data_IF_650899545797
#
_entry.id   IF_650899545797
#
_cell.length_a   1.000
_cell.length_b   1.000
_cell.length_c   1.000
_cell.angle_alpha   90.00
_cell.angle_beta   90.00
_cell.angle_gamma   90.00
#
_symmetry.space_group_name_H-M   'P 1'
#
loop_
_entity.id
_entity.type
_entity.pdbx_description
1 polymer ?
#
# COMPACT_ATOMS: atom_id res chain seq x y z
N UNK A 1 -6.79 -14.58 -20.06
CA UNK A 1 -7.75 -15.57 -19.09
C UNK A 1 -7.63 -16.67 -18.58
N UNK A 2 -7.18 -17.60 -18.66
CA UNK A 2 -7.07 -18.83 -17.81
C UNK A 2 -5.69 -18.67 -16.86
N UNK A 3 -4.45 -17.96 -17.31
CA UNK A 3 -3.03 -17.51 -16.72
C UNK A 3 -4.17 -16.65 -15.49
N UNK A 4 -4.65 -16.17 -15.52
CA UNK A 4 -5.04 -14.58 -14.53
C UNK A 4 -5.75 -15.52 -13.25
N UNK A 5 -6.90 -16.42 -14.27
CA UNK A 5 -8.24 -16.96 -12.76
C UNK A 5 -7.37 -18.19 -12.49
N UNK A 6 -6.24 -18.96 -12.31
CA UNK A 6 -5.48 -19.65 -12.00
C UNK A 6 -4.39 -19.42 -10.80
N UNK A 7 -4.08 -17.93 -11.18
CA UNK A 7 -2.89 -17.28 -9.96
C UNK A 7 -3.97 -16.57 -9.29
N UNK A 8 -4.98 -16.22 -9.61
CA UNK A 8 -5.81 -15.26 -8.88
C UNK A 8 -6.01 -16.39 -7.98
N UNK A 9 -6.92 -17.57 -8.28
CA UNK A 9 -7.20 -18.77 -7.18
C UNK A 9 -6.45 -19.22 -6.17
N UNK A 10 -5.28 -19.55 -7.03
CA UNK A 10 -3.82 -19.74 -6.20
C UNK A 10 -3.53 -18.55 -4.74
N UNK A 11 -3.35 -17.43 -5.44
CA UNK A 11 -2.79 -16.41 -4.22
C UNK A 11 -3.72 -15.86 -3.46
N UNK A 12 -4.78 -16.58 -4.14
CA UNK A 12 -6.36 -15.37 -2.81
C UNK A 12 -6.40 -17.24 -2.11
N UNK A 13 -5.87 -18.43 -2.33
CA UNK A 13 -5.94 -19.54 -1.36
C UNK A 13 -5.37 -19.47 -0.51
N UNK A 14 -3.80 -19.32 -0.83
CA UNK A 14 -2.62 -19.17 -0.16
C UNK A 14 -2.85 -17.68 1.08
N UNK A 15 -3.20 -16.59 0.56
CA UNK A 15 -2.91 -15.39 1.68
C UNK A 15 -3.46 -15.37 2.07
N UNK A 16 -5.62 -15.72 1.49
CA UNK A 16 -6.56 -15.51 2.68
C UNK A 16 -6.94 -16.55 3.43
N UNK A 17 -5.73 -17.23 3.81
CA UNK A 17 -6.11 -18.49 4.82
C UNK A 17 -7.24 -19.27 4.72
N UNK A 18 -6.89 -20.52 3.27
CA UNK A 18 -7.75 -21.34 2.78
C UNK A 18 -7.04 -23.15 2.79
N UNK A 19 -6.07 -22.15 2.45
CA UNK A 19 -5.12 -24.04 2.42
C UNK A 19 -4.82 -24.52 4.14
N UNK A 20 -4.79 -25.76 4.55
CA UNK A 20 -4.74 -26.60 5.20
C UNK A 20 -3.18 -25.80 6.06
N UNK A 21 -3.16 -26.02 7.29
CA UNK A 21 -2.23 -25.62 7.87
C UNK A 21 -1.19 -26.05 8.38
N UNK A 22 -1.24 -27.48 7.68
CA UNK A 22 0.46 -27.75 8.06
C UNK A 22 0.26 -29.07 6.84
N UNK A 23 0.98 -29.42 6.48
CA UNK A 23 1.59 -30.86 5.63
C UNK A 23 2.74 -31.80 6.56
N UNK A 24 3.02 -32.59 6.60
CA UNK A 24 3.85 -33.54 6.96
C UNK A 24 4.84 -33.83 5.56
N UNK A 25 5.95 -33.61 6.12
CA UNK A 25 6.91 -33.80 4.95
C UNK A 25 8.76 -33.85 5.11
N UNK A 26 9.03 -35.53 5.20
CA UNK A 26 9.94 -35.68 6.25
C UNK A 26 10.17 -36.15 7.45
N UNK A 27 8.88 -36.16 8.14
CA UNK A 27 8.47 -35.56 9.79
C UNK A 27 8.80 -34.94 9.91
N UNK A 28 8.24 -33.77 9.34
CA UNK A 28 8.26 -32.37 9.68
C UNK A 28 7.26 -31.59 9.24
N UNK A 29 6.81 -30.77 10.51
CA UNK A 29 5.22 -30.04 9.66
C UNK A 29 5.97 -28.76 8.69
N UNK A 30 5.07 -28.39 7.98
CA UNK A 30 5.69 -27.27 7.19
C UNK A 30 4.09 -26.81 6.74
N UNK A 31 3.93 -25.16 6.90
CA UNK A 31 2.92 -24.62 6.03
C UNK A 31 2.55 -25.54 4.74
N UNK A 32 1.26 -25.69 4.42
CA UNK A 32 0.74 -26.02 2.93
C UNK A 32 0.84 -24.90 1.33
N UNK A 33 2.09 -24.57 1.82
CA UNK A 33 2.05 -23.16 0.72
C UNK A 33 1.87 -24.07 -0.80
N UNK A 34 1.40 -25.79 -1.12
CA UNK A 34 1.96 -26.60 -2.28
C UNK A 34 0.62 -26.61 -2.79
N UNK A 35 -0.05 -26.87 -1.99
CA UNK A 35 -2.02 -27.72 -1.51
C UNK A 35 -2.48 -26.74 -2.86
N UNK A 36 -3.04 -28.15 -3.57
CA UNK A 36 -3.87 -27.57 -4.55
C UNK A 36 -5.29 -28.06 -4.06
N UNK A 37 -5.93 -27.87 -3.15
CA UNK A 37 -7.21 -28.14 -2.45
C UNK A 37 -6.64 -27.48 -1.13
N UNK A 38 -8.21 -26.34 -1.07
CA UNK A 38 -8.43 -25.81 -0.39
C UNK A 38 -9.15 -26.88 1.10
N UNK A 39 -8.93 -26.22 1.96
CA UNK A 39 -9.66 -27.17 3.34
C UNK A 39 -11.01 -26.50 3.65
N UNK A 40 -11.93 -27.22 3.90
CA UNK A 40 -13.18 -27.11 3.29
C UNK A 40 -13.82 -26.62 4.41
N UNK A 41 -13.40 -26.65 5.93
CA UNK A 41 -13.54 -26.27 6.87
C UNK A 41 -13.63 -24.79 6.69
N UNK A 42 -12.39 -24.05 6.73
CA UNK A 42 -11.64 -23.20 6.19
C UNK A 42 -12.64 -22.02 5.19
N UNK A 43 -12.40 -22.57 3.85
CA UNK A 43 -13.49 -22.34 3.03
C UNK A 43 -15.43 -21.92 3.35
N UNK A 44 -15.59 -22.96 4.16
CA UNK A 44 -16.95 -22.61 4.98
C UNK A 44 -17.15 -21.50 5.78
N UNK A 45 -16.03 -21.53 6.86
CA UNK A 45 -15.88 -20.83 7.51
C UNK A 45 -15.58 -18.65 7.23
N UNK A 46 -15.15 -18.47 6.12
CA UNK A 46 -14.73 -17.72 5.81
C UNK A 46 -16.01 -16.58 5.18
N UNK A 47 -15.82 -15.28 5.80
CA UNK A 47 -16.44 -14.46 5.11
C UNK A 47 -15.39 -13.17 4.61
N UNK A 48 -15.19 -13.20 3.95
CA UNK A 48 -14.27 -11.88 2.85
C UNK A 48 -15.11 -10.29 2.73
N UNK A 49 -14.07 -9.34 3.00
CA UNK A 49 -14.74 -8.21 2.27
C UNK A 49 -13.50 -7.47 2.16
N UNK A 50 -13.22 -7.23 0.85
CA UNK A 50 -12.53 -6.27 -0.23
C UNK A 50 -13.49 -5.31 -0.26
N UNK A 51 -12.37 -3.97 0.02
CA UNK A 51 -13.65 -2.67 0.07
C UNK A 51 -12.92 -1.92 -0.73
N UNK A 52 -12.30 -2.98 -2.46
CA UNK A 52 -11.81 -1.66 -3.94
C UNK A 52 -12.91 -1.84 -4.06
N UNK A 53 -13.02 -0.44 -5.24
CA UNK A 53 -13.97 -0.33 -6.09
C UNK A 53 -14.22 -1.06 -7.18
N UNK A 54 -15.18 -1.67 -7.88
CA UNK A 54 -14.96 -2.84 -8.91
C UNK A 54 -14.13 -1.90 -10.12
N UNK A 55 -14.14 -0.15 -10.56
CA UNK A 55 -13.40 0.32 -11.49
C UNK A 55 -12.10 -0.06 -11.43
N UNK A 56 -11.42 -0.98 -10.56
CA UNK A 56 -9.69 -0.96 -10.46
C UNK A 56 -10.10 -2.83 -10.28
N UNK A 57 -8.31 -3.40 -10.49
CA UNK A 57 -8.16 -4.64 -10.88
C UNK A 57 -8.27 -5.13 -9.51
N UNK A 58 -7.87 -4.77 -8.59
CA UNK A 58 -8.25 -5.22 -7.07
C UNK A 58 -9.45 -5.57 -6.92
N UNK A 59 -10.78 -5.29 -7.33
CA UNK A 59 -11.69 -5.74 -7.42
C UNK A 59 -12.00 -7.07 -7.90
N UNK A 60 -11.33 -6.84 -9.05
CA UNK A 60 -12.01 -7.96 -9.63
C UNK A 60 -10.61 -9.10 -9.67
N UNK A 61 -10.01 -9.04 -8.83
CA UNK A 61 -9.20 -10.39 -8.51
C UNK A 61 -9.06 -11.10 -6.67
N UNK A 62 -9.98 -9.70 -5.88
CA UNK A 62 -9.76 -10.62 -5.11
C UNK A 62 -11.04 -9.54 -4.37
N UNK A 63 -12.28 -9.49 -5.33
CA UNK A 63 -13.65 -9.23 -4.49
C UNK A 63 -14.49 -10.31 -5.28
N UNK A 64 -13.91 -10.18 -6.43
CA UNK A 64 -15.10 -11.08 -7.83
C UNK A 64 -14.15 -12.30 -8.11
N UNK A 65 -13.12 -12.38 -8.68
CA UNK A 65 -12.92 -13.76 -8.92
C UNK A 65 -12.14 -14.94 -7.90
N UNK A 66 -11.46 -14.42 -6.50
CA UNK A 66 -10.55 -14.92 -6.25
C UNK A 66 -11.76 -15.66 -5.19
N UNK A 67 -12.07 -15.01 -4.41
CA UNK A 67 -13.63 -15.52 -3.41
C UNK A 67 -14.52 -16.20 -4.50
N UNK A 68 -15.15 -16.02 -5.36
CA UNK A 68 -16.01 -17.18 -6.00
C UNK A 68 -15.62 -18.53 -6.99
N UNK A 69 -14.42 -18.26 -7.59
CA UNK A 69 -13.21 -19.84 -7.61
C UNK A 69 -13.30 -20.36 -6.24
N UNK A 70 -12.83 -19.98 -5.31
CA UNK A 70 -12.51 -20.60 -4.55
C UNK A 70 -13.74 -21.32 -3.24
N UNK A 71 -15.19 -20.85 -4.04
CA UNK A 71 -16.14 -21.36 -3.31
C UNK A 71 -16.47 -20.07 -1.98
N UNK A 72 -15.86 -18.93 -1.79
CA UNK A 72 -16.04 -18.18 -0.19
C UNK A 72 -17.48 -17.32 -0.67
N UNK A 73 -17.38 -17.35 1.22
CA UNK A 73 -18.68 -15.88 1.13
C UNK A 73 -18.11 -14.74 0.95
N UNK A 74 -18.37 -13.68 0.43
CA UNK A 74 -18.26 -12.40 0.22
C UNK A 74 -19.43 -11.34 0.40
N UNK A 75 -18.55 -10.38 1.19
CA UNK A 75 -19.69 -8.71 1.01
C UNK A 75 -19.21 -7.75 0.12
N UNK A 76 -20.29 -7.54 -0.02
CA UNK A 76 -20.08 -6.69 -1.68
C UNK A 76 -20.80 -5.21 -0.45
N UNK A 77 -20.48 -4.27 -1.14
CA UNK A 77 -20.80 -2.62 -0.60
C UNK A 77 -20.82 -1.91 -1.10
N UNK A 78 -22.15 -1.31 -1.51
CA UNK A 78 -22.63 -0.36 -2.38
C UNK A 78 -23.14 1.13 -1.96
N UNK A 79 -21.62 1.61 -1.73
CA UNK A 79 -21.13 2.94 -0.72
C UNK A 79 -20.18 3.62 -0.54
N UNK A 80 -19.74 4.73 -0.31
CA UNK A 80 -18.02 5.22 0.13
C UNK A 80 -17.91 4.79 1.99
N UNK A 81 -16.47 5.00 1.85
CA UNK A 81 -16.19 4.75 3.04
C UNK A 81 -17.01 5.82 4.62
N UNK A 82 -17.54 6.29 4.02
CA UNK A 82 -18.24 7.56 5.26
C UNK A 82 -19.83 7.61 5.58
N UNK A 83 -20.36 6.83 4.68
CA UNK A 83 -21.69 6.55 3.99
C UNK A 83 -22.45 5.27 4.83
N UNK A 84 -23.18 5.64 5.98
CA UNK A 84 -24.01 7.28 5.80
C UNK A 84 -23.24 7.49 7.12
N UNK A 85 -22.27 7.21 7.77
CA UNK A 85 -21.11 7.58 8.42
C UNK A 85 -19.74 6.45 8.75
N UNK A 86 -18.66 6.90 9.23
CA UNK A 86 -17.65 5.94 9.03
C UNK A 86 -17.67 4.83 9.81
N UNK A 87 -18.67 4.62 11.38
CA UNK A 87 -19.05 3.47 11.95
C UNK A 87 -19.66 2.30 10.83
N UNK A 88 -19.58 2.22 9.40
CA UNK A 88 -20.24 1.28 8.89
C UNK A 88 -20.01 0.82 8.31
N UNK A 89 -18.58 0.83 8.17
CA UNK A 89 -17.56 -0.12 8.28
C UNK A 89 -17.71 -1.21 9.39
N UNK A 90 -17.58 -0.71 10.48
CA UNK A 90 -17.58 -1.89 11.54
C UNK A 90 -18.82 -2.32 11.95
N UNK A 91 -19.94 -1.56 11.42
CA UNK A 91 -21.36 -2.26 11.52
C UNK A 91 -21.41 -3.26 10.21
N UNK A 92 -20.71 -3.55 9.47
CA UNK A 92 -20.38 -4.78 8.39
C UNK A 92 -19.86 -5.81 8.59
N UNK A 93 -18.69 -5.36 9.47
CA UNK A 93 -18.27 -6.44 9.94
C UNK A 93 -18.48 -7.60 10.82
N UNK A 94 -19.41 -6.39 12.27
CA UNK A 94 -19.98 -7.06 12.69
C UNK A 94 -21.23 -7.88 12.48
N UNK A 95 -22.44 -7.39 11.30
CA UNK A 95 -23.12 -7.73 10.91
C UNK A 95 -23.04 -8.94 9.64
N UNK A 96 -22.19 -9.26 9.24
CA UNK A 96 -21.83 -10.44 8.24
C UNK A 96 -20.88 -11.44 8.87
N UNK A 97 -20.14 -10.80 10.23
CA UNK A 97 -19.16 -11.80 10.59
C UNK A 97 -17.76 -11.89 9.91
N UNK A 98 -17.15 -10.67 9.11
CA UNK A 98 -16.10 -10.77 8.35
C UNK A 98 -15.02 -11.23 9.01
N UNK A 99 -14.66 -12.46 8.32
CA UNK A 99 -13.45 -12.89 8.94
C UNK A 99 -12.05 -12.47 8.35
N UNK A 100 -12.14 -12.04 6.87
CA UNK A 100 -11.18 -11.59 5.85
C UNK A 100 -11.70 -9.97 5.56
N UNK A 101 -10.58 -8.97 6.06
CA UNK A 101 -10.72 -7.96 5.87
C UNK A 101 -9.76 -7.27 4.82
N UNK A 102 -10.16 -7.02 3.67
CA UNK A 102 -9.03 -6.12 2.52
C UNK A 102 -9.12 -5.14 2.17
N UNK A 103 -8.33 -3.86 2.18
CA UNK A 103 -8.67 -2.62 2.35
C UNK A 103 -7.14 -1.84 1.73
N UNK A 104 -7.59 -0.83 1.68
CA UNK A 104 -6.32 0.39 1.48
C UNK A 104 -5.88 1.48 2.42
N UNK A 105 -5.02 1.55 2.65
CA UNK A 105 -4.49 1.97 3.54
C UNK A 105 -4.73 3.86 3.88
N UNK A 106 -5.54 4.63 3.08
CA UNK A 106 -6.21 5.90 2.61
C UNK A 106 -7.45 5.53 3.51
N UNK A 107 -7.51 4.35 3.11
CA UNK A 107 -9.49 3.72 3.83
C UNK A 107 -9.02 4.02 5.61
N UNK A 108 -7.72 2.81 6.19
CA UNK A 108 -7.80 2.90 7.13
C UNK A 108 -7.21 4.41 8.13
N UNK A 109 -6.38 5.17 7.12
CA UNK A 109 -6.40 6.40 7.61
C UNK A 109 -7.62 7.19 7.90
N UNK A 110 -8.48 6.78 7.02
CA UNK A 110 -9.32 8.03 7.48
C UNK A 110 -10.64 7.04 8.75
N UNK A 111 -10.28 5.60 8.60
CA UNK A 111 -10.90 5.45 10.01
C UNK A 111 -10.25 5.67 10.97
N UNK A 112 -9.05 6.45 11.08
CA UNK A 112 -8.24 6.29 12.21
C UNK A 112 -8.08 7.91 12.77
N UNK A 113 -8.97 8.93 11.86
CA UNK A 113 -9.16 10.19 11.84
C UNK A 113 -10.21 10.72 12.55
N UNK A 114 -11.33 9.30 12.08
CA UNK A 114 -12.94 9.42 12.52
C UNK A 114 -12.82 8.93 14.34
N UNK A 115 -12.04 8.11 14.77
CA UNK A 115 -11.54 7.18 15.31
C UNK A 115 -10.19 6.67 16.10
N UNK A 116 -9.66 8.37 16.36
CA UNK A 116 -8.32 7.99 16.84
C UNK A 116 -7.58 6.77 17.85
N UNK A 117 -8.67 6.92 18.58
CA UNK A 117 -8.56 5.93 19.57
C UNK A 117 -8.92 4.27 19.63
N UNK A 118 -9.24 3.87 18.11
CA UNK A 118 -10.34 3.03 17.60
C UNK A 118 -11.83 3.65 18.05
N UNK A 119 -12.94 2.41 17.68
CA UNK A 119 -14.22 2.44 17.95
C UNK A 119 -14.92 2.16 19.55
N UNK A 120 -15.54 3.05 19.75
CA UNK A 120 -15.99 2.53 21.45
C UNK A 120 -15.89 1.38 21.71
N UNK A 121 -15.61 0.75 22.95
CA UNK A 121 -15.03 -0.64 23.40
C UNK A 121 -16.24 -1.34 23.48
N UNK A 122 -16.47 -2.28 23.20
CA UNK A 122 -18.09 -2.94 22.99
C UNK A 122 -19.23 -2.82 22.47
N UNK A 123 -18.52 -1.48 21.42
CA UNK A 123 -19.89 -0.89 20.61
C UNK A 123 -20.15 -2.10 19.34
N UNK A 124 -18.72 -2.57 18.77
CA UNK A 124 -19.04 -3.70 17.50
C UNK A 124 -17.93 -4.97 18.24
N UNK A 125 -18.55 -5.63 17.69
CA UNK A 125 -17.88 -7.27 17.47
C UNK A 125 -17.33 -7.52 16.72
N UNK A 126 -15.96 -7.74 16.69
CA UNK A 126 -15.01 -8.01 16.14
C UNK A 126 -14.37 -9.90 16.19
N UNK A 127 -14.82 -10.29 16.90
CA UNK A 127 -14.14 -11.00 17.37
C UNK A 127 -14.21 -12.30 16.20
N UNK A 128 -14.79 -12.22 15.04
CA UNK A 128 -14.86 -13.21 13.92
C UNK A 128 -13.82 -12.76 13.09
N UNK A 129 -13.12 -11.99 13.00
CA UNK A 129 -11.66 -11.19 12.36
C UNK A 129 -10.48 -11.82 12.81
N UNK A 130 -9.81 -12.93 11.38
CA UNK A 130 -8.71 -13.73 11.79
C UNK A 130 -7.33 -12.94 10.73
N UNK A 131 -8.28 -12.00 9.72
CA UNK A 131 -7.02 -11.66 8.36
C UNK A 131 -7.31 -10.11 8.38
N UNK A 132 -6.52 -9.61 8.61
CA UNK A 132 -6.37 -8.09 7.84
C UNK A 132 -5.41 -7.97 6.33
N UNK A 133 -5.73 -6.92 5.39
CA UNK A 133 -4.76 -6.96 4.78
C UNK A 133 -5.05 -5.62 3.96
N UNK A 134 -3.92 -5.24 3.27
CA UNK A 134 -3.74 -3.79 3.07
C UNK A 134 -3.34 -3.92 1.16
N UNK A 135 -3.80 -3.04 0.41
CA UNK A 135 -3.62 -3.28 -1.16
C UNK A 135 -3.56 -1.38 -1.31
N UNK A 136 -2.87 -1.49 -2.66
CA UNK A 136 -2.64 -0.21 -3.27
C UNK A 136 -1.92 0.74 -3.35
N UNK A 137 -1.51 0.82 -2.17
CA UNK A 137 -0.36 1.82 -1.81
C UNK A 137 0.28 1.00 -0.48
N UNK A 138 1.42 1.54 -0.08
CA UNK A 138 2.73 1.55 0.60
C UNK A 138 1.36 1.74 2.26
N UNK A 139 1.28 0.86 3.30
CA UNK A 139 1.03 1.26 4.71
C UNK A 139 2.36 1.70 5.28
N UNK A 140 1.39 3.26 6.15
CA UNK A 140 2.64 3.26 6.92
C UNK A 140 2.22 2.40 8.84
N UNK A 141 3.71 2.32 9.51
CA UNK A 141 3.50 1.21 10.52
C UNK A 141 2.19 1.37 11.53
N UNK A 142 1.84 2.95 11.87
CA UNK A 142 0.89 3.27 12.61
C UNK A 142 -0.28 3.03 11.90
N UNK A 143 -0.85 3.50 10.72
CA UNK A 143 -1.94 2.82 10.10
C UNK A 143 -2.19 1.41 10.44
N UNK A 144 -1.46 0.49 10.30
CA UNK A 144 -1.07 -0.85 10.20
C UNK A 144 -0.97 -1.30 11.42
N UNK A 145 -0.52 -0.75 12.65
CA UNK A 145 -0.67 -1.38 14.37
C UNK A 145 -2.25 -0.98 15.01
N UNK A 146 -2.69 0.33 14.03
CA UNK A 146 -4.20 1.09 14.49
C UNK A 146 -5.15 -0.37 14.30
N UNK A 147 -4.92 -0.52 12.69
CA UNK A 147 -5.94 -1.30 11.80
C UNK A 147 -6.07 -3.04 13.01
N UNK A 148 -4.66 -3.80 13.06
CA UNK A 148 -4.70 -4.37 13.88
C UNK A 148 -4.82 -4.77 15.78
N UNK A 149 -4.86 -3.48 15.76
CA UNK A 149 -5.08 -3.35 17.11
C UNK A 149 -6.87 -2.97 17.57
N UNK A 150 -7.23 -2.53 17.03
CA UNK A 150 -8.38 -2.12 17.06
C UNK A 150 -9.53 -2.99 15.98
N UNK A 151 -9.47 -3.13 14.96
CA UNK A 151 -10.36 -4.34 14.35
C UNK A 151 -9.47 -5.86 14.35
N UNK A 152 -8.28 -5.99 14.12
CA UNK A 152 -7.86 -7.65 14.34
C UNK A 152 -7.38 -7.74 15.82
N UNK A 153 -8.03 -7.61 16.73
CA UNK A 153 -7.87 -7.68 18.55
C UNK A 153 -6.87 -7.89 18.61
N UNK A 154 -5.64 -7.61 17.71
CA UNK A 154 -3.66 -7.55 18.20
C UNK A 154 -3.15 -8.81 17.72
N UNK A 155 -4.04 -9.93 17.19
CA UNK A 155 -3.56 -10.66 17.07
C UNK A 155 -4.03 -11.34 15.41
N UNK A 156 -4.90 -10.74 15.04
CA UNK A 156 -5.31 -10.76 13.33
C UNK A 156 -4.00 -10.95 12.89
N UNK A 157 -3.80 -11.99 11.82
CA UNK A 157 -2.60 -12.02 10.80
C UNK A 157 -3.28 -10.61 9.58
N UNK A 158 -1.85 -10.25 9.11
CA UNK A 158 -2.46 -8.84 8.43
C UNK A 158 -1.13 -9.37 7.03
N UNK A 159 -1.64 -9.16 6.37
CA UNK A 159 -0.94 -9.45 4.78
C UNK A 159 -1.25 -7.75 4.19
N UNK A 160 -0.03 -7.56 3.75
CA UNK A 160 0.87 -5.92 3.15
C UNK A 160 1.17 -6.82 1.61
N UNK A 161 0.03 -6.09 0.56
CA UNK A 161 0.24 -6.99 -0.36
C UNK A 161 0.87 -6.13 -1.39
N UNK A 162 1.59 -6.38 -2.31
CA UNK A 162 2.14 -5.79 -3.04
C UNK A 162 1.95 -6.57 -4.76
N UNK A 163 1.41 -5.73 -5.45
CA UNK A 163 0.97 -6.19 -7.28
C UNK A 163 0.40 -4.77 -7.97
N UNK A 164 0.22 -5.40 -8.69
CA UNK A 164 -0.12 -4.09 -9.97
C UNK A 164 -1.18 -4.80 -10.86
N UNK A 165 -1.69 -4.27 -11.90
CA UNK A 165 -2.91 -4.09 -12.79
C UNK A 165 -2.10 -4.96 -13.66
N UNK A 166 -0.97 -4.92 -14.04
CA UNK A 166 0.04 -6.16 -14.86
C UNK A 166 0.54 -6.94 -14.45
N UNK A 167 1.04 -7.09 -13.01
CA UNK A 167 1.05 -8.40 -12.41
C UNK A 167 -0.62 -9.59 -12.47
N UNK A 168 -1.33 -8.73 -12.69
CA UNK A 168 -2.78 -9.07 -12.39
C UNK A 168 -3.37 -10.05 -10.75
N UNK A 169 -2.28 -10.16 -10.19
CA UNK A 169 -2.40 -10.83 -9.00
C UNK A 169 -1.30 -10.44 -8.02
N UNK A 170 -1.12 -10.81 -6.68
CA UNK A 170 -0.34 -10.78 -5.46
C UNK A 170 1.32 -11.05 -5.98
N UNK A 171 1.91 -10.56 -6.17
CA UNK A 171 3.57 -10.96 -6.26
C UNK A 171 4.33 -10.94 -5.00
N UNK A 172 3.93 -9.77 -4.14
CA UNK A 172 4.62 -10.15 -2.53
C UNK A 172 3.86 -9.84 -1.28
N UNK A 173 3.95 -10.43 -0.25
CA UNK A 173 3.06 -10.51 0.41
C UNK A 173 3.06 -11.63 1.59
N UNK A 174 3.55 -10.51 3.16
CA UNK A 174 3.42 -11.79 4.28
C UNK A 174 2.27 -13.12 4.02
N UNK A 175 2.53 -14.26 4.67
CA UNK A 175 1.11 -15.47 4.82
C UNK A 175 0.38 -15.59 6.28
N UNK A 176 -0.52 -15.62 6.44
CA UNK A 176 -1.23 -16.16 7.32
C UNK A 176 -0.60 -17.07 8.46
N UNK A 177 0.16 -18.47 7.96
CA UNK A 177 0.75 -19.22 8.05
C UNK A 177 1.85 -19.05 8.74
N UNK A 178 2.93 -17.45 8.33
CA UNK A 178 3.71 -16.83 8.76
C UNK A 178 4.17 -17.20 10.44
N UNK A 179 5.06 -17.43 10.68
CA UNK A 179 4.87 -17.75 12.55
C UNK A 179 4.81 -16.35 13.30
N UNK A 180 5.32 -15.58 12.77
CA UNK A 180 4.90 -14.29 13.76
C UNK A 180 3.53 -13.72 13.92
N UNK A 181 2.53 -14.31 12.69
CA UNK A 181 1.25 -14.07 13.11
C UNK A 181 0.84 -15.53 13.97
N UNK A 182 1.33 -16.18 14.50
CA UNK A 182 1.00 -17.21 15.18
C UNK A 182 0.98 -17.07 16.54
N UNK A 183 0.24 -17.68 17.72
CA UNK A 183 0.54 -17.19 18.99
C UNK A 183 1.46 -18.61 19.63
N UNK A 184 2.63 -17.42 20.91
CA UNK A 184 3.50 -18.26 21.04
C UNK A 184 3.51 -19.59 21.55
N UNK A 185 4.07 -20.58 20.94
CA UNK A 185 4.39 -22.14 21.07
C UNK A 185 3.46 -22.88 20.64
N UNK A 186 2.84 -22.10 19.22
CA UNK A 186 1.59 -22.74 18.39
C UNK A 186 2.84 -23.22 16.90
N UNK A 187 4.15 -22.87 16.92
CA UNK A 187 5.02 -23.41 15.73
C UNK A 187 5.94 -24.77 16.30
N UNK A 188 6.02 -25.53 15.77
CA UNK A 188 6.98 -26.10 15.35
C UNK A 188 8.71 -25.49 15.63
N UNK A 189 9.19 -26.33 16.99
CA UNK A 189 11.19 -25.78 17.50
C UNK A 189 11.50 -25.63 16.03
N UNK A 190 12.31 -24.48 15.74
CA UNK A 190 13.13 -24.23 14.42
C UNK A 190 12.78 -23.59 13.25
N UNK A 191 11.24 -23.89 13.40
CA UNK A 191 10.59 -22.49 12.34
C UNK A 191 11.32 -21.43 12.02
N UNK A 192 11.53 -20.84 10.91
CA UNK A 192 12.12 -19.24 10.99
C UNK A 192 11.22 -18.34 11.37
N UNK A 193 10.95 -17.74 12.27
CA UNK A 193 10.72 -16.77 12.85
C UNK A 193 10.45 -15.31 11.52
N UNK A 194 9.64 -15.15 11.63
CA UNK A 194 9.20 -13.44 10.71
C UNK A 194 8.75 -13.03 11.79
N UNK A 195 8.91 -11.77 11.94
CA UNK A 195 8.25 -10.37 13.13
C UNK A 195 7.51 -10.05 12.35
N UNK A 196 6.08 -9.93 13.06
CA UNK A 196 4.95 -8.40 11.63
C UNK A 196 5.76 -7.53 11.71
N UNK A 197 6.12 -6.98 10.46
CA UNK A 197 6.46 -5.90 9.37
C UNK A 197 5.67 -5.02 9.09
N UNK A 198 5.02 -3.77 10.07
CA UNK A 198 4.53 -2.74 9.26
C UNK A 198 5.41 -2.16 7.89
N UNK A 199 4.26 -2.12 7.10
CA UNK A 199 4.80 -1.93 5.87
C UNK A 199 5.80 -2.21 5.12
N UNK A 200 5.63 -3.63 5.14
CA UNK A 200 6.88 -4.89 4.68
C UNK A 200 5.85 -5.78 3.79
N UNK A 201 5.81 -5.80 2.46
CA UNK A 201 5.37 -6.95 1.87
C UNK A 201 6.32 -8.35 1.62
N UNK A 202 7.36 -8.42 2.21
CA UNK A 202 8.14 -9.47 2.61
C UNK A 202 8.23 -10.27 1.24
N UNK A 203 8.03 -11.40 1.12
CA UNK A 203 8.66 -12.32 0.03
C UNK A 203 7.54 -12.48 -1.10
N UNK A 204 7.92 -12.86 -2.44
CA UNK A 204 7.41 -13.28 -3.31
C UNK A 204 6.86 -14.72 -3.13
N UNK A 205 5.25 -14.57 -3.57
CA UNK A 205 4.71 -15.33 -3.59
C UNK A 205 5.04 -17.09 -4.27
N UNK A 206 4.90 -18.08 -4.12
CA UNK A 206 5.51 -19.12 -4.89
C UNK A 206 4.73 -19.25 -6.27
N UNK A 207 6.28 -19.20 -7.08
CA UNK A 207 5.97 -19.61 -8.50
C UNK A 207 6.50 -18.12 -9.22
N UNK A 208 6.26 -17.18 -9.07
CA UNK A 208 6.55 -15.83 -8.95
C UNK A 208 8.34 -15.38 -8.25
N UNK A 209 8.98 -14.87 -8.37
CA UNK A 209 10.15 -13.95 -8.19
C UNK A 209 10.68 -12.32 -8.08
N UNK A 210 10.88 -11.69 -7.33
CA UNK A 210 11.81 -10.56 -7.47
C UNK A 210 13.31 -10.14 -7.27
N UNK A 211 13.62 -9.02 -7.61
CA UNK A 211 14.86 -8.51 -7.53
C UNK A 211 14.14 -7.31 -7.25
N UNK A 212 15.74 -6.87 -5.86
CA UNK A 212 16.11 -4.98 -5.94
C UNK A 212 17.23 -4.95 -6.45
N UNK A 213 17.52 -4.12 -7.69
CA UNK A 213 18.59 -4.21 -8.59
C UNK A 213 18.61 -2.70 -8.59
N UNK A 214 19.98 -2.00 -8.66
CA UNK A 214 20.34 -0.88 -9.00
C UNK A 214 19.91 -0.77 -10.93
N UNK A 215 20.17 0.26 -11.19
CA UNK A 215 19.72 1.10 -13.26
C UNK A 215 20.43 -0.07 -13.64
N UNK A 216 21.49 -0.58 -13.52
CA UNK A 216 22.17 -1.36 -14.72
C UNK A 216 21.71 -2.80 -14.18
N UNK A 217 21.09 -2.76 -13.42
CA UNK A 217 20.19 -4.47 -13.04
C UNK A 217 21.36 -5.32 -12.36
N UNK A 218 21.81 -4.54 -11.54
CA UNK A 218 23.02 -5.24 -10.61
C UNK A 218 22.18 -5.41 -9.19
N UNK A 219 22.22 -6.79 -8.29
CA UNK A 219 21.40 -6.76 -6.82
C UNK A 219 22.25 -5.42 -5.94
N UNK A 220 21.60 -4.52 -5.69
CA UNK A 220 21.72 -3.81 -4.63
C UNK A 220 22.40 -4.61 -3.63
N UNK A 221 22.70 -3.80 -2.01
CA UNK A 221 23.15 -4.38 -1.28
C UNK A 221 21.84 -4.01 -0.15
N UNK A 222 21.71 -5.43 1.24
CA UNK A 222 20.81 -4.79 1.88
C UNK A 222 20.87 -3.99 2.42
N UNK A 223 19.41 -3.35 2.57
CA UNK A 223 19.19 -2.13 3.20
C UNK A 223 19.17 -0.90 2.28
N UNK A 224 19.81 -0.87 0.69
CA UNK A 224 19.98 -0.38 -0.05
C UNK A 224 18.54 0.08 -0.91
N UNK A 225 18.41 1.09 -1.16
CA UNK A 225 17.17 1.71 -2.45
C UNK A 225 17.52 0.98 -4.00
N UNK A 226 16.98 0.40 -4.39
CA UNK A 226 16.59 -0.19 -5.85
C UNK A 226 15.25 0.30 -6.64
N UNK A 227 15.37 -0.72 -7.33
CA UNK A 227 14.28 -0.53 -8.11
C UNK A 227 14.01 -2.34 -7.77
N UNK A 228 12.63 -2.57 -7.50
CA UNK A 228 11.73 -4.00 -7.59
C UNK A 228 11.92 -4.51 -9.08
N UNK A 229 12.15 -5.25 -9.81
CA UNK A 229 11.95 -6.16 -10.84
C UNK A 229 11.30 -7.43 -10.69
N UNK A 230 10.18 -8.30 -11.61
CA UNK A 230 9.86 -9.24 -11.80
C UNK A 230 10.72 -10.21 -12.59
N UNK A 231 11.68 -10.85 -11.87
CA UNK A 231 12.71 -11.99 -12.43
C UNK A 231 11.89 -13.55 -13.51
N UNK A 232 10.56 -13.82 -12.28
CA UNK A 232 10.31 -14.81 -12.77
C UNK A 232 8.80 -14.13 -12.91
N UNK A 233 8.07 -14.45 -13.90
CA UNK A 233 6.97 -13.53 -13.92
C UNK A 233 6.01 -15.39 -13.71
N UNK A 234 4.50 -14.85 -13.16
CA UNK A 234 3.61 -15.62 -13.13
C UNK A 234 2.52 -15.86 -14.40
N UNK A 235 1.87 -16.28 -14.40
CA UNK A 235 0.87 -16.58 -15.67
C UNK A 235 -0.51 -15.54 -15.50
N UNK A 236 -0.92 -14.93 -14.23
CA UNK A 236 -1.42 -14.02 -14.49
C UNK A 236 -0.97 -12.32 -15.01
N UNK A 237 0.12 -12.26 -15.60
CA UNK A 237 0.82 -11.31 -16.01
C UNK A 237 0.41 -10.57 -17.22
N UNK A 238 0.00 -9.42 -17.44
CA UNK A 238 -0.10 -8.93 -18.73
C UNK A 238 0.60 -9.50 -19.47
N UNK A 239 0.16 -9.22 -20.80
CA UNK A 239 0.55 -9.96 -22.12
C UNK A 239 0.91 -8.64 -22.93
N UNK A 240 0.20 -7.54 -23.05
CA UNK A 240 0.44 -6.52 -23.96
C UNK A 240 -0.68 -5.06 -23.15
N UNK A 241 -0.54 -4.07 -23.77
CA UNK A 241 -1.45 -3.30 -23.45
C UNK A 241 -2.39 -3.17 -25.13
N UNK A 242 -3.92 -2.86 -24.88
CA UNK A 242 -4.73 -3.12 -26.36
C UNK A 242 -4.42 -1.75 -27.39
N UNK A 243 -4.63 -2.34 -28.29
CA UNK A 243 -3.94 -1.89 -29.59
C UNK A 243 -2.61 -0.70 -29.17
N UNK A 244 -1.77 -0.77 -28.12
CA UNK A 244 -0.43 -0.37 -27.86
C UNK A 244 0.49 -0.93 -27.47
N UNK A 245 0.54 -2.47 -28.20
CA UNK A 245 1.83 -3.27 -27.32
C UNK A 245 2.93 -2.29 -27.71
N UNK A 246 3.63 -1.26 -28.14
CA UNK A 246 4.87 -1.11 -28.55
C UNK A 246 4.85 -0.73 -26.82
N UNK A 247 4.25 0.55 -26.51
CA UNK A 247 4.35 1.02 -25.00
C UNK A 247 4.13 0.22 -23.81
N UNK A 248 3.54 -0.93 -23.74
CA UNK A 248 3.94 -2.65 -22.99
C UNK A 248 5.65 -2.69 -22.91
N UNK A 249 5.76 -2.55 -24.12
CA UNK A 249 7.23 -3.38 -24.26
C UNK A 249 8.30 -1.96 -23.78
N UNK A 250 7.93 -1.06 -24.27
CA UNK A 250 8.82 0.56 -23.78
C UNK A 250 8.84 0.55 -22.13
N UNK A 251 7.26 0.50 -21.80
CA UNK A 251 7.01 0.92 -20.63
C UNK A 251 7.85 -0.05 -19.35
N UNK A 252 7.87 -1.61 -19.53
CA UNK A 252 7.96 -2.64 -18.85
C UNK A 252 9.11 -3.52 -19.08
N UNK A 253 9.68 -3.68 -20.62
CA UNK A 253 10.32 -4.65 -20.82
C UNK A 253 11.67 -4.22 -21.26
N UNK A 254 11.99 -2.56 -21.36
CA UNK A 254 12.99 -2.07 -22.42
C UNK A 254 14.09 -2.09 -21.46
N UNK A 255 13.79 -1.60 -20.28
CA UNK A 255 14.97 -1.11 -19.72
C UNK A 255 16.04 -2.65 -19.33
N UNK A 256 15.26 -3.51 -18.76
CA UNK A 256 16.03 -5.34 -18.37
C UNK A 256 15.61 -6.19 -19.30
N UNK A 257 15.10 -5.82 -20.68
CA UNK A 257 14.97 -6.69 -21.84
C UNK A 257 15.46 -7.74 -21.84
N UNK A 258 16.94 -7.37 -22.07
CA UNK A 258 17.96 -8.57 -22.49
C UNK A 258 18.11 -9.81 -21.28
N UNK A 259 17.96 -9.23 -20.35
CA UNK A 259 17.43 -10.19 -18.98
C UNK A 259 16.36 -10.89 -18.49
N UNK A 260 15.26 -10.02 -19.69
CA UNK A 260 13.84 -11.05 -19.52
C UNK A 260 13.08 -10.82 -18.34
N UNK A 261 13.50 -9.42 -18.07
CA UNK A 261 12.77 -8.73 -16.48
C UNK A 261 11.88 -7.96 -16.74
N UNK A 262 10.74 -7.85 -15.96
CA UNK A 262 9.76 -6.93 -16.27
C UNK A 262 10.04 -5.88 -14.87
N UNK A 263 10.28 -4.50 -15.36
CA UNK A 263 10.51 -3.54 -14.46
C UNK A 263 9.04 -2.86 -13.78
N UNK A 264 8.44 -2.84 -12.71
CA UNK A 264 7.35 -2.82 -11.94
C UNK A 264 6.93 -1.62 -12.09
N UNK A 265 8.43 -0.73 -12.22
CA UNK A 265 8.61 1.52 -11.96
C UNK A 265 8.05 1.84 -10.44
N UNK A 266 8.56 0.72 -9.56
CA UNK A 266 7.87 0.67 -8.20
C UNK A 266 10.14 0.93 -7.53
N UNK A 267 10.38 1.66 -6.71
CA UNK A 267 11.02 1.43 -5.55
C UNK A 267 10.92 0.62 -4.60
N UNK A 268 12.14 -0.13 -4.11
CA UNK A 268 12.03 -1.13 -2.92
C UNK A 268 13.63 -1.12 -2.45
N UNK A 269 13.44 -1.82 -1.21
CA UNK A 269 14.58 -2.15 -0.45
C UNK A 269 14.23 -3.55 -0.36
N UNK A 270 15.46 -4.38 -0.15
CA UNK A 270 15.32 -6.02 0.79
C UNK A 270 16.37 -5.64 1.66
N UNK A 271 15.72 -6.22 3.34
CA UNK A 271 16.53 -6.44 4.67
C UNK A 271 17.63 -7.52 4.17
N UNK A 272 18.55 -7.62 5.05
CA UNK A 272 19.47 -8.72 5.12
C UNK A 272 18.60 -10.28 5.56
N UNK A 273 17.14 -10.04 5.94
CA UNK A 273 16.02 -11.40 5.77
C UNK A 273 15.83 -11.58 4.26
N UNK A 274 15.72 -10.97 3.68
CA UNK A 274 15.37 -10.65 2.21
C UNK A 274 13.66 -10.58 2.36
N UNK A 275 13.52 -9.67 3.39
CA UNK A 275 12.43 -8.90 3.27
C UNK A 275 12.25 -7.47 2.59
N UNK A 276 11.15 -7.46 1.37
CA UNK A 276 10.94 -6.50 0.55
C UNK A 276 10.14 -5.25 1.04
N UNK A 277 10.54 -3.93 0.91
CA UNK A 277 9.54 -2.70 1.59
C UNK A 277 10.01 -2.07 0.25
N UNK A 278 8.46 -1.91 -0.05
CA UNK A 278 7.93 -1.04 -0.86
C UNK A 278 7.86 0.32 -0.74
N UNK A 279 8.71 1.34 -1.68
CA UNK A 279 8.81 2.86 -1.38
C UNK A 279 8.34 3.63 -1.96
N UNK A 280 7.47 3.28 -2.65
CA UNK A 280 6.33 3.60 -3.44
C UNK A 280 6.91 4.10 -5.65
N UNK A 281 6.18 4.56 -6.00
CA UNK A 281 6.89 4.52 -7.74
C UNK A 281 8.05 5.06 -7.10
N UNK A 282 8.74 4.83 -8.93
CA UNK A 282 10.05 5.40 -9.03
C UNK A 282 9.66 7.12 -9.60
N UNK A 283 8.48 7.00 -10.12
CA UNK A 283 8.58 8.51 -10.64
C UNK A 283 8.36 9.76 -9.01
N UNK A 284 7.73 9.15 -8.02
CA UNK A 284 7.36 9.43 -6.73
C UNK A 284 8.47 9.79 -5.89
N UNK A 285 9.65 8.82 -6.42
CA UNK A 285 11.33 8.97 -5.44
C UNK A 285 11.68 10.64 -5.89
N UNK A 286 12.14 10.80 -4.85
CA UNK A 286 12.79 12.23 -4.36
C UNK A 286 14.15 11.82 -4.62
N UNK A 287 15.11 12.34 -5.52
CA UNK A 287 16.21 12.50 -6.16
C UNK A 287 17.13 13.53 -5.29
N UNK A 288 17.29 14.24 -4.07
CA UNK A 288 18.43 15.14 -3.69
C UNK A 288 19.44 15.13 -3.58
N UNK A 289 20.33 15.71 -4.49
CA UNK A 289 21.99 15.43 -4.01
C UNK A 289 22.33 13.91 -4.08
N UNK A 290 21.74 13.21 -4.91
CA UNK A 290 21.98 11.63 -5.17
C UNK A 290 21.85 10.75 -3.97
N UNK A 291 21.26 11.01 -3.45
CA UNK A 291 20.22 10.63 -2.30
C UNK A 291 18.66 10.29 -2.83
N UNK A 292 18.52 9.12 -2.67
CA UNK A 292 16.83 8.70 -3.53
C UNK A 292 15.77 8.87 -1.81
N UNK A 293 14.93 9.60 -1.62
CA UNK A 293 14.03 9.76 -0.83
C UNK A 293 12.69 9.37 -0.89
N UNK A 294 12.01 8.85 -0.54
CA UNK A 294 10.32 8.24 -0.30
C UNK A 294 9.28 9.38 -0.17
N UNK A 295 8.86 9.78 -0.86
CA UNK A 295 7.88 10.33 -0.63
C UNK A 295 7.04 10.08 0.51
N UNK A 296 6.43 8.43 0.59
CA UNK A 296 5.47 8.16 1.20
C UNK A 296 6.44 7.97 2.74
N UNK A 297 8.30 7.83 3.10
CA UNK A 297 8.55 8.15 3.90
C UNK A 297 8.56 9.47 4.05
N UNK A 298 8.41 10.34 3.83
CA UNK A 298 7.99 11.76 4.26
C UNK A 298 6.73 12.36 4.76
N UNK A 299 5.69 11.63 3.78
CA UNK A 299 4.25 11.89 4.49
C UNK A 299 3.87 11.04 5.59
N UNK A 300 4.34 10.40 5.61
CA UNK A 300 4.60 8.96 6.68
C UNK A 300 4.45 9.71 8.32
N UNK A 301 6.26 10.98 7.86
CA UNK A 301 6.53 11.27 9.54
C UNK A 301 5.87 12.47 9.19
N UNK A 302 5.39 13.27 8.53
CA UNK A 302 4.64 14.27 8.58
C UNK A 302 2.99 14.18 9.24
N UNK A 303 2.54 13.27 9.08
CA UNK A 303 1.28 12.61 9.33
C UNK A 303 1.39 12.37 10.82
N UNK A 304 2.74 11.86 11.76
CA UNK A 304 2.51 11.38 12.72
C UNK A 304 2.84 12.90 14.02
N UNK A 305 2.88 14.56 12.94
CA UNK A 305 2.78 15.67 13.99
C UNK A 305 1.59 15.93 14.08
N UNK A 306 1.27 16.36 15.53
CA UNK A 306 0.15 16.72 15.69
C UNK A 306 -1.03 17.43 15.24
N UNK A 307 -0.28 18.36 14.35
CA UNK A 307 -0.60 19.51 13.75
C UNK A 307 -1.06 19.25 12.01
N UNK A 308 -1.19 17.76 11.70
CA UNK A 308 -1.27 17.22 10.57
C UNK A 308 -2.20 16.67 10.44
N UNK A 309 -3.08 16.11 9.31
CA UNK A 309 -4.32 15.20 9.54
C UNK A 309 -3.65 14.31 8.58
N UNK A 310 -3.37 14.60 6.78
CA UNK A 310 -3.27 14.47 5.97
C UNK A 310 -1.98 14.95 5.36
N UNK A 311 -0.99 14.00 4.88
CA UNK A 311 0.11 15.07 3.51
C UNK A 311 0.26 14.28 2.18
N UNK A 312 0.51 14.81 1.50
CA UNK A 312 1.04 14.68 0.19
C UNK A 312 2.43 15.16 0.06
N UNK A 313 3.04 14.38 -0.67
CA UNK A 313 4.69 15.01 -0.76
C UNK A 313 4.54 14.87 -2.51
N UNK A 314 5.64 15.76 -3.11
CA UNK A 314 5.71 15.83 -4.23
C UNK A 314 7.54 16.20 -4.41
N UNK A 315 8.28 15.57 -5.86
CA UNK A 315 9.08 15.99 -5.99
C UNK A 315 9.20 17.12 -6.74
N UNK A 316 9.86 18.53 -6.55
CA UNK A 316 9.98 19.77 -7.74
C UNK A 316 11.40 20.08 -8.06
N UNK A 317 11.59 20.16 -9.40
CA UNK A 317 13.05 20.32 -9.82
C UNK A 317 13.58 21.71 -8.82
N UNK A 318 15.09 21.47 -8.82
CA UNK A 318 16.43 22.40 -8.49
C UNK A 318 17.42 22.53 -8.96
N UNK A 319 17.67 23.31 -9.35
CA UNK A 319 19.09 23.48 -10.09
C UNK A 319 20.40 22.77 -9.73
N UNK A 320 20.62 22.91 -8.43
CA UNK A 320 21.71 22.09 -7.18
C UNK A 320 21.53 21.12 -6.80
N UNK A 321 20.14 20.60 -6.26
CA UNK A 321 19.96 19.37 -6.05
C UNK A 321 19.59 18.43 -6.73
N UNK A 322 19.30 18.77 -7.99
CA UNK A 322 18.39 17.55 -8.71
C UNK A 322 16.90 17.83 -8.86
N UNK A 323 16.36 17.69 -7.56
CA UNK A 323 14.84 17.77 -7.13
C UNK A 323 14.88 18.09 -5.39
N UNK A 324 14.00 18.90 -5.17
CA UNK A 324 13.26 18.54 -3.86
C UNK A 324 12.02 18.69 -3.49
N UNK A 325 11.98 18.35 -2.11
CA UNK A 325 10.61 17.97 -1.73
C UNK A 325 9.68 18.94 -1.12
N UNK A 326 8.75 19.16 -1.89
CA UNK A 326 7.02 20.11 -1.60
C UNK A 326 6.38 18.91 -0.85
N UNK A 327 5.79 19.95 0.75
CA UNK A 327 5.14 19.07 1.17
C UNK A 327 3.37 19.59 1.30
N UNK A 328 2.66 18.96 0.97
CA UNK A 328 1.22 19.54 0.76
C UNK A 328 0.25 19.14 2.38
N UNK A 329 -0.19 19.89 3.19
CA UNK A 329 -0.61 19.39 4.07
C UNK A 329 -2.64 19.99 4.50
N UNK A 330 -3.50 18.70 5.12
CA UNK A 330 -4.27 19.28 5.52
C UNK A 330 -4.18 19.32 7.17
N UNK A 331 -4.65 20.09 7.94
CA UNK A 331 -4.53 20.81 9.58
C UNK A 331 -5.19 20.47 10.45
N UNK A 332 -5.02 20.08 11.44
CA UNK A 332 -5.98 19.72 12.47
C UNK A 332 -6.30 20.91 13.11
N UNK A 333 -7.10 21.17 14.18
CA UNK A 333 -7.42 22.18 14.72
C UNK A 333 -6.02 22.64 15.32
N UNK A 334 -5.53 22.28 15.85
CA UNK A 334 -4.35 22.74 16.60
C UNK A 334 -3.13 23.08 16.06
N UNK A 335 -3.09 22.63 14.30
CA UNK A 335 -2.30 22.93 13.17
C UNK A 335 -2.77 24.37 12.59
N UNK A 336 -4.14 24.78 12.88
CA UNK A 336 -4.75 25.84 11.92
C UNK A 336 -4.62 26.95 12.93
N UNK A 337 -4.16 27.00 14.53
CA UNK A 337 -3.39 28.03 14.97
C UNK A 337 -1.94 28.72 14.71
N UNK A 338 -1.77 27.86 14.27
CA UNK A 338 0.02 28.19 13.61
C UNK A 338 -0.23 28.87 12.79
N UNK A 339 0.96 30.12 12.60
CA UNK A 339 1.52 30.98 11.31
C UNK A 339 2.27 30.27 10.52
N UNK A 340 2.21 30.18 9.27
CA UNK A 340 2.74 29.36 7.88
C UNK A 340 4.36 29.07 8.96
N UNK A 341 4.72 30.13 8.87
CA UNK A 341 6.69 30.38 9.39
C UNK A 341 6.70 29.20 10.40
N UNK A 342 5.79 29.42 11.58
CA UNK A 342 5.40 28.07 12.77
C UNK A 342 5.36 26.81 12.39
N UNK A 343 4.15 26.47 11.16
CA UNK A 343 4.19 25.06 10.76
C UNK A 343 4.77 24.85 9.82
N UNK A 344 5.96 25.59 9.26
CA UNK A 344 6.68 25.28 7.99
C UNK A 344 7.92 24.92 8.83
N UNK A 345 8.48 25.56 10.24
CA UNK A 345 9.46 25.53 10.95
C UNK A 345 9.29 24.10 12.01
N UNK A 346 8.30 23.90 12.56
CA UNK A 346 7.76 22.86 13.15
C UNK A 346 7.80 21.45 12.40
N UNK A 347 7.46 21.48 11.17
CA UNK A 347 6.95 20.30 10.27
C UNK A 347 8.81 19.80 9.75
N UNK A 348 9.54 20.98 9.37
CA UNK A 348 10.77 20.57 9.12
C UNK A 348 11.66 19.93 9.81
N UNK A 349 11.52 20.69 10.93
CA UNK A 349 12.44 20.09 12.38
C UNK A 349 12.04 18.78 12.70
N UNK A 350 10.26 18.19 12.34
CA UNK A 350 9.85 16.71 12.73
C UNK A 350 10.68 15.58 11.52
N UNK A 351 10.51 16.26 10.14
CA UNK A 351 10.72 15.32 9.07
C UNK A 351 12.12 15.17 9.32
N UNK A 352 12.74 16.34 10.21
CA UNK A 352 14.45 16.06 10.02
C UNK A 352 14.81 14.60 10.86
N UNK A 353 14.25 15.06 12.14
CA UNK A 353 14.38 14.14 13.70
C UNK A 353 13.99 12.87 12.91
N UNK A 354 13.02 12.64 12.22
CA UNK A 354 12.81 11.06 11.88
C UNK A 354 13.27 10.62 10.68
N UNK A 355 13.55 10.95 9.40
CA UNK A 355 14.23 10.99 8.91
C UNK A 355 15.79 10.98 8.26
N UNK A 356 15.70 12.05 8.72
CA UNK A 356 17.12 13.20 8.66
C UNK A 356 17.33 14.21 7.67
N UNK A 357 18.20 14.94 7.95
CA UNK A 357 17.99 16.26 7.46
C UNK A 357 18.18 16.56 5.91
N UNK A 358 18.50 15.21 4.63
CA UNK A 358 18.12 15.39 3.65
C UNK A 358 16.62 15.74 2.96
N UNK A 359 15.49 14.74 3.87
CA UNK A 359 14.46 14.96 3.50
C UNK A 359 13.72 15.88 4.18
N UNK A 360 13.95 17.06 4.78
CA UNK A 360 13.47 18.51 4.75
C UNK A 360 12.63 18.55 3.60
N UNK A 361 11.71 19.07 3.64
CA UNK A 361 11.01 19.60 3.01
C UNK A 361 11.83 21.15 2.58
N UNK A 362 11.87 21.49 1.48
CA UNK A 362 11.82 23.00 0.69
C UNK A 362 10.51 23.50 1.18
N UNK A 363 9.57 23.17 1.13
CA UNK A 363 8.46 23.88 0.87
C UNK A 363 7.66 23.49 1.79
N UNK A 364 6.32 23.61 2.84
CA UNK A 364 5.24 23.31 3.40
C UNK A 364 3.96 23.97 3.32
N UNK A 365 3.10 23.37 2.58
CA UNK A 365 1.83 24.39 1.41
C UNK A 365 0.10 23.80 2.76
N UNK A 366 -0.31 24.39 3.76
CA UNK A 366 -1.51 24.00 4.28
C UNK A 366 -2.05 24.04 3.00
N UNK A 367 -3.46 23.30 2.79
CA UNK A 367 -4.18 23.11 2.24
C UNK A 367 -5.39 22.45 2.60
N UNK A 368 -6.77 22.96 2.22
CA UNK A 368 -8.01 22.53 2.61
C UNK A 368 -8.07 20.88 2.44
N UNK A 369 -7.84 20.36 1.01
CA UNK A 369 -8.02 18.83 0.75
C UNK A 369 -6.52 18.62 -0.32
N UNK A 370 -6.15 17.46 -0.54
CA UNK A 370 -4.73 17.33 -1.28
C UNK A 370 -5.83 16.21 -2.54
N UNK A 371 -5.60 16.40 -3.84
CA UNK A 371 -6.16 15.69 -5.04
C UNK A 371 -5.58 14.24 -5.38
N UNK A 372 -6.95 13.57 -5.27
CA UNK A 372 -6.99 11.91 -4.83
C UNK A 372 -7.50 11.33 -6.17
N UNK A 373 -7.79 10.36 -6.47
CA UNK A 373 -8.36 9.45 -7.09
C UNK A 373 -9.22 8.74 -6.38
N UNK A 374 -10.53 7.94 -7.03
CA UNK A 374 -11.72 7.75 -6.56
C UNK A 374 -11.04 6.45 -5.85
N UNK A 375 -10.09 5.91 -5.80
CA UNK A 375 -9.62 5.13 -4.92
C UNK A 375 -9.02 5.72 -3.18
N UNK A 376 -8.90 7.12 -3.17
CA UNK A 376 -8.42 7.68 -2.20
C UNK A 376 -6.51 7.90 -2.20
N UNK A 377 -5.89 7.21 -3.50
CA UNK A 377 -4.94 7.72 -3.97
C UNK A 377 -4.49 8.96 -4.03
N UNK A 378 -3.97 9.56 -3.49
CA UNK A 378 -2.56 11.33 -3.79
C UNK A 378 -1.96 11.06 -4.81
N UNK A 379 -2.70 12.00 -5.99
CA UNK A 379 -1.69 12.31 -7.06
C UNK A 379 -1.06 13.38 -7.12
N UNK A 380 0.26 12.61 -6.63
CA UNK A 380 1.87 13.94 -6.81
C UNK A 380 2.17 14.62 -7.47
N UNK A 381 1.97 13.96 -8.93
CA UNK A 381 2.29 14.72 -10.31
C UNK A 381 1.51 15.53 -10.23
N UNK A 382 0.26 15.77 -9.96
CA UNK A 382 -0.41 17.25 -9.96
C UNK A 382 -0.01 18.37 -8.92
N UNK A 383 0.23 17.84 -8.02
CA UNK A 383 0.95 18.51 -6.81
C UNK A 383 2.43 19.48 -7.25
N UNK A 384 3.09 18.83 -8.13
CA UNK A 384 4.63 19.09 -8.23
C UNK A 384 4.53 20.06 -9.83
N UNK A 385 3.16 19.34 -10.22
CA UNK A 385 3.18 20.71 -11.73
C UNK A 385 2.52 21.62 -11.24
N UNK A 386 1.06 21.73 -10.20
CA UNK A 386 0.95 22.99 -9.68
C UNK A 386 1.66 23.60 -9.03
N UNK A 387 2.99 23.48 -8.21
CA UNK A 387 3.97 24.27 -7.71
C UNK A 387 4.69 24.86 -8.40
N UNK A 388 5.19 24.08 -10.11
CA UNK A 388 5.81 24.57 -10.78
C UNK A 388 5.19 24.80 -11.95
N UNK A 389 3.90 25.63 -11.54
CA UNK A 389 3.08 26.40 -12.80
C UNK A 389 2.75 25.55 -13.95
N UNK A 390 3.26 24.35 -14.00
CA UNK A 390 3.14 23.52 -15.13
C UNK A 390 1.30 23.15 -15.77
N UNK A 391 1.33 22.68 -16.65
CA UNK A 391 -0.03 21.97 -17.39
C UNK A 391 -0.26 20.45 -17.30
N UNK A 392 -0.95 20.68 -16.13
CA UNK A 392 -2.11 19.34 -15.39
C UNK A 392 -2.27 17.84 -16.18
N UNK A 393 -2.43 18.24 -17.10
CA UNK A 393 -2.70 17.17 -18.61
C UNK A 393 -4.08 16.14 -18.10
N UNK A 394 -3.81 15.11 -17.91
CA UNK A 394 -5.40 14.32 -17.89
C UNK A 394 -5.80 14.54 -16.05
N UNK A 395 -6.72 14.98 -16.02
CA UNK A 395 -7.54 14.46 -14.41
C UNK A 395 -8.38 14.11 -14.47
N UNK A 396 -8.66 13.28 -15.46
CA UNK A 396 -10.44 12.74 -15.34
C UNK A 396 -10.13 11.56 -14.12
N UNK A 397 -9.19 10.97 -13.70
CA UNK A 397 -9.54 9.89 -12.76
C UNK A 397 -9.32 10.17 -11.24
N UNK A 398 -9.36 12.25 -11.19
CA UNK A 398 -9.56 12.65 -9.80
C UNK A 398 -10.87 12.50 -8.91
N UNK A 399 -11.16 12.02 -7.81
CA UNK A 399 -12.60 12.29 -7.37
C UNK A 399 -13.13 13.48 -6.57
N UNK A 400 -12.01 14.64 -6.39
CA UNK A 400 -12.05 16.12 -5.91
C UNK A 400 -11.26 16.79 -6.71
N UNK A 401 -11.72 16.57 -8.15
CA UNK A 401 -11.30 17.91 -8.63
C UNK A 401 -11.02 19.48 -8.36
N UNK A 402 -12.31 19.74 -7.44
CA UNK A 402 -11.99 21.32 -7.11
C UNK A 402 -10.71 21.13 -5.66
N UNK A 403 -9.89 20.23 -5.74
CA UNK A 403 -9.31 20.38 -4.89
C UNK A 403 -7.74 20.79 -6.00
N UNK A 404 -7.68 21.00 -6.51
CA UNK A 404 -6.99 21.36 -7.34
C UNK A 404 -6.61 22.79 -7.88
N UNK A 405 -8.04 23.73 -7.95
CA UNK A 405 -8.50 24.87 -8.03
C UNK A 405 -7.86 25.81 -6.62
N UNK A 406 -8.80 24.89 -5.67
CA UNK A 406 -8.20 25.18 -4.23
C UNK A 406 -7.18 25.43 -3.97
N UNK A 407 -5.83 24.38 -4.68
CA UNK A 407 -4.58 24.32 -4.03
C UNK A 407 -3.85 25.85 -5.00
N UNK A 408 -4.19 25.69 -6.29
CA UNK A 408 -3.62 27.21 -7.60
C UNK A 408 -3.94 28.13 -6.76
N UNK A 409 -4.71 28.31 -6.28
CA UNK A 409 -4.98 29.42 -6.09
C UNK A 409 -4.67 29.75 -4.30
N UNK A 410 -4.36 28.79 -3.55
CA UNK A 410 -2.66 29.08 -2.68
C UNK A 410 -2.22 29.67 -2.38
N UNK A 411 -1.17 28.73 -3.67
CA UNK A 411 -0.53 28.92 -4.38
C UNK A 411 0.01 30.44 -4.73
N UNK A 412 -1.18 30.57 -5.51
CA UNK A 412 -1.29 32.05 -6.31
C UNK A 412 -0.53 33.41 -4.99
N UNK A 413 -1.91 33.00 -3.77
CA UNK A 413 -1.89 34.33 -2.68
C UNK A 413 -0.88 33.98 -2.02
N UNK A 414 -0.01 32.77 -1.96
CA UNK A 414 1.29 32.51 -1.04
C UNK A 414 2.09 33.46 -2.04
N UNK A 415 2.52 33.44 -3.25
CA UNK A 415 3.39 34.14 -4.16
C UNK A 415 4.40 32.77 -4.40
N UNK A 416 4.01 31.79 -4.61
CA UNK A 416 4.93 30.60 -4.82
C UNK A 416 4.43 30.39 -6.16
N UNK A 417 3.53 30.79 -6.56
CA UNK A 417 3.28 30.28 -8.59
C UNK A 417 2.41 32.48 -8.69
N UNK A 418 3.10 32.49 -9.81
CA UNK A 418 2.65 33.52 -10.61
C UNK A 418 1.59 33.58 -11.31
#
# INVERSE_FOLDING_TARGET
>A
MAGYLVQTAYTHALLYDLLPDYVEENGVLRPDELSAVNDPEKVESTVHWCTADLAWVTAHTYEIYGPLVNGVSEVIYEGTPNTPHYGRHFEVIERYGVTNYYTAPTLIRSLMGAFPNGPEPGKYDFSTVRLLGSVGESINPEAWRWLRQHVGGGTAAFIDTWWQSETGSTVCSPRPHDPAFAPEGTYPEGTPHCTPLPGCATRAVPGVSTRVVDEHGDPVEPGKQGFIVVDKIGPSMARTVWQNPQRFLDSYWRHYGERGWFLAGDGAKEDEEGNVYILGRIDDVINISGHRLSTIEIESALVTHPAVVEAGVCPVEDDLTGHQAVAYVTLTDEGKDLTEDELKAALTAHVREHIGPIAKPKDVVAVADIPKTRSGKITRRLLGELYQGRSLGDVSSLQNEEALGHIAQVLVDTGRVS
#
